data_IF_675690242740
#
_entry.id   IF_675690242740
#
_cell.length_a   1.000
_cell.length_b   1.000
_cell.length_c   1.000
_cell.angle_alpha   90.00
_cell.angle_beta   90.00
_cell.angle_gamma   90.00
#
_symmetry.space_group_name_H-M   'P 1'
#
loop_
_entity.id
_entity.type
_entity.pdbx_description
1 polymer ?
#
# COMPACT_ATOMS: atom_id res chain seq x y z
N UNK A 1 -2.34 -28.69 -19.23
CA UNK A 1 -3.11 -27.74 -18.84
C UNK A 1 -3.78 -27.71 -17.73
N UNK A 2 -3.62 -26.56 -16.85
CA UNK A 2 -4.56 -26.54 -15.64
C UNK A 2 -5.46 -25.61 -16.46
N UNK A 3 -6.68 -25.52 -16.09
CA UNK A 3 -8.12 -24.93 -16.22
C UNK A 3 -8.02 -24.37 -14.84
N UNK A 4 -7.60 -22.88 -15.05
CA UNK A 4 -8.21 -22.10 -13.73
C UNK A 4 -9.86 -21.64 -14.02
N UNK A 5 -10.04 -21.65 -12.57
CA UNK A 5 -11.47 -20.70 -13.07
C UNK A 5 -11.49 -19.10 -12.31
N UNK A 6 -11.15 -18.57 -13.43
CA UNK A 6 -11.38 -16.96 -12.68
C UNK A 6 -12.17 -16.44 -12.62
N UNK A 7 -12.34 -15.70 -11.46
CA UNK A 7 -13.51 -15.12 -10.62
C UNK A 7 -13.07 -14.15 -10.44
N UNK A 8 -13.86 -12.96 -11.07
CA UNK A 8 -13.66 -10.81 -11.23
C UNK A 8 -14.18 -10.52 -10.29
N UNK A 9 -13.84 -10.40 -8.91
CA UNK A 9 -14.51 -9.56 -7.80
C UNK A 9 -14.67 -8.26 -7.79
N UNK A 10 -15.21 -7.09 -8.11
CA UNK A 10 -15.77 -5.71 -8.08
C UNK A 10 -15.82 -5.65 -6.77
N UNK A 11 -14.92 -3.98 -6.01
CA UNK A 11 -15.83 -3.55 -4.85
C UNK A 11 -16.95 -2.72 -4.88
N UNK A 12 -17.61 -3.06 -3.89
CA UNK A 12 -18.89 -2.20 -3.61
C UNK A 12 -18.92 -0.64 -4.20
N UNK A 13 -18.05 0.05 -3.96
CA UNK A 13 -17.77 1.53 -4.26
C UNK A 13 -16.20 1.65 -5.27
N UNK A 14 -16.50 2.55 -5.99
CA UNK A 14 -15.66 3.04 -6.73
C UNK A 14 -14.41 4.04 -6.25
N UNK A 15 -13.42 4.91 -6.29
CA UNK A 15 -12.66 4.99 -5.95
C UNK A 15 -13.32 6.69 -5.32
N UNK A 16 -13.74 7.37 -6.09
CA UNK A 16 -14.44 8.44 -6.15
C UNK A 16 -15.14 8.65 -4.51
N UNK A 17 -16.19 7.46 -4.55
CA UNK A 17 -17.12 6.96 -3.43
C UNK A 17 -16.56 6.94 -2.29
N UNK A 18 -15.55 5.97 -2.45
CA UNK A 18 -14.44 5.63 -1.42
C UNK A 18 -13.84 6.93 -0.24
N UNK A 19 -13.43 8.28 -1.45
CA UNK A 19 -12.35 8.97 -1.31
C UNK A 19 -13.73 10.16 -0.81
N UNK A 20 -14.46 10.61 -1.29
CA UNK A 20 -15.90 11.29 -0.94
C UNK A 20 -16.51 11.11 0.91
N UNK A 21 -16.25 8.96 0.52
CA UNK A 21 -17.35 8.95 1.98
C UNK A 21 -16.23 9.05 3.24
N UNK A 22 -14.57 8.44 3.00
CA UNK A 22 -13.49 7.65 4.01
C UNK A 22 -12.13 8.93 4.05
N UNK A 23 -12.37 9.06 2.82
CA UNK A 23 -11.19 10.57 3.11
C UNK A 23 -10.08 9.95 1.79
N UNK A 24 -8.92 10.80 2.14
CA UNK A 24 -8.05 10.66 0.76
C UNK A 24 -6.83 9.48 1.81
N UNK A 25 -6.26 8.85 1.11
CA UNK A 25 -5.26 7.53 1.73
C UNK A 25 -3.69 8.08 1.53
N UNK A 26 -3.30 9.13 2.46
CA UNK A 26 -1.76 9.33 2.28
C UNK A 26 -1.09 9.18 3.52
N UNK A 27 0.16 9.58 3.31
CA UNK A 27 1.30 9.03 4.44
C UNK A 27 1.06 7.78 4.83
N UNK A 28 0.78 7.05 5.51
CA UNK A 28 0.81 5.46 5.62
C UNK A 28 -0.58 5.27 6.03
N UNK A 29 -0.79 3.95 5.83
CA UNK A 29 -2.00 3.61 6.47
C UNK A 29 -2.08 3.27 8.10
N UNK A 30 -1.22 3.90 8.80
CA UNK A 30 -1.10 3.74 10.36
C UNK A 30 -1.41 5.09 10.72
N UNK A 31 -0.42 6.28 9.89
CA UNK A 31 -1.09 7.49 10.19
C UNK A 31 -2.33 8.34 9.59
N UNK A 32 -2.69 7.66 8.69
CA UNK A 32 -4.04 7.16 8.40
C UNK A 32 -4.89 7.17 9.05
N UNK A 33 -4.92 5.75 9.69
CA UNK A 33 -6.27 5.35 10.68
C UNK A 33 -5.73 5.83 12.15
N UNK A 34 -4.76 6.72 12.21
CA UNK A 34 -4.65 7.28 13.53
C UNK A 34 -5.49 8.41 13.45
N UNK A 35 -5.20 9.29 12.56
CA UNK A 35 -6.05 10.69 11.67
C UNK A 35 -7.44 10.54 11.91
N UNK A 36 -7.89 9.85 11.33
CA UNK A 36 -9.24 8.70 11.32
C UNK A 36 -9.92 9.09 12.60
N UNK A 37 -9.68 8.00 13.50
CA UNK A 37 -9.93 7.45 14.78
C UNK A 37 -9.90 8.82 15.60
N UNK A 38 -8.87 9.44 15.78
CA UNK A 38 -8.32 10.49 16.62
C UNK A 38 -9.39 11.74 16.48
N UNK A 39 -9.50 12.09 14.73
CA UNK A 39 -10.93 12.68 15.23
C UNK A 39 -12.29 12.31 15.06
N UNK A 40 -12.39 11.16 15.44
CA UNK A 40 -13.67 10.27 15.96
C UNK A 40 -13.42 10.31 17.93
N UNK A 41 -12.48 10.98 18.56
CA UNK A 41 -12.32 11.14 20.08
C UNK A 41 -11.90 9.74 20.32
N UNK A 42 -11.31 9.10 19.60
CA UNK A 42 -10.14 7.86 20.27
C UNK A 42 -8.78 8.78 21.03
N UNK A 43 -9.03 8.40 21.91
CA UNK A 43 -8.05 9.35 23.08
C UNK A 43 -6.54 8.45 23.32
N UNK A 44 -6.19 7.36 22.77
CA UNK A 44 -5.05 6.50 22.54
C UNK A 44 -4.55 6.79 20.84
N UNK A 45 -5.33 7.28 19.87
CA UNK A 45 -4.72 7.63 18.62
C UNK A 45 -4.84 9.04 18.50
N UNK A 46 -5.39 10.10 19.55
CA UNK A 46 -4.88 11.63 19.53
C UNK A 46 -3.29 11.43 20.79
N UNK A 47 -2.80 10.88 21.66
CA UNK A 47 -2.00 11.16 22.27
C UNK A 47 -0.78 10.69 21.39
N UNK A 48 -1.22 9.76 20.68
CA UNK A 48 0.09 9.19 19.24
C UNK A 48 0.45 10.22 18.17
N UNK A 49 -0.83 11.21 17.98
CA UNK A 49 -0.61 11.84 17.21
C UNK A 49 -0.04 13.55 17.86
N UNK A 50 -0.54 13.76 18.81
CA UNK A 50 -0.09 14.72 20.35
C UNK A 50 1.80 14.38 21.05
N UNK A 51 2.25 13.15 20.64
CA UNK A 51 3.21 12.90 20.96
C UNK A 51 3.71 12.27 22.54
N UNK A 52 2.06 11.79 22.71
CA UNK A 52 1.85 12.12 24.32
C UNK A 52 2.34 10.51 24.95
N UNK A 53 2.63 9.73 23.91
CA UNK A 53 2.40 8.27 24.37
C UNK A 53 4.10 7.76 24.90
N UNK A 54 3.98 7.45 26.07
CA UNK A 54 5.70 7.05 26.53
C UNK A 54 5.67 5.45 26.31
N UNK A 55 7.19 5.34 26.52
CA UNK A 55 7.40 3.85 26.74
C UNK A 55 7.36 3.05 28.00
N UNK A 56 7.64 1.90 28.35
CA UNK A 56 8.05 0.93 29.84
C UNK A 56 8.95 2.53 31.13
N UNK A 57 9.84 2.71 30.22
CA UNK A 57 10.69 3.47 30.80
C UNK A 57 11.17 5.18 30.92
N UNK A 58 9.82 5.16 30.63
CA UNK A 58 8.88 6.94 30.76
C UNK A 58 9.37 7.56 29.23
N UNK A 59 10.24 7.41 28.62
CA UNK A 59 10.72 7.89 26.96
C UNK A 59 9.63 8.05 25.99
N UNK A 60 9.89 9.07 25.26
CA UNK A 60 8.96 9.34 24.13
C UNK A 60 8.62 8.03 23.56
N UNK A 61 7.42 7.81 23.46
CA UNK A 61 7.57 6.11 22.48
C UNK A 61 7.77 5.88 21.21
N UNK A 62 8.63 5.88 20.08
CA UNK A 62 9.06 5.45 18.72
C UNK A 62 7.41 4.99 18.39
N UNK A 63 6.48 4.90 18.65
CA UNK A 63 4.81 4.30 18.12
C UNK A 63 4.44 6.21 18.09
N UNK A 64 5.18 7.44 18.83
CA UNK A 64 4.01 8.71 18.46
C UNK A 64 4.50 9.02 16.65
N UNK A 65 3.49 9.61 16.64
CA UNK A 65 3.71 10.13 15.00
C UNK A 65 3.40 12.00 14.76
N UNK A 66 3.63 12.51 15.79
CA UNK A 66 3.55 13.82 15.87
C UNK A 66 4.06 14.99 14.94
N UNK A 67 5.14 14.30 14.20
CA UNK A 67 5.49 14.99 13.10
C UNK A 67 4.30 15.02 11.98
N UNK A 68 2.89 14.02 11.96
CA UNK A 68 1.68 14.06 11.39
C UNK A 68 0.59 14.55 12.23
N UNK A 69 0.90 15.69 13.44
CA UNK A 69 -0.18 16.32 14.03
C UNK A 69 -1.16 16.84 13.40
N UNK A 70 -0.50 18.12 12.28
CA UNK A 70 -1.39 18.89 11.74
C UNK A 70 -2.03 18.42 10.16
N UNK A 71 -2.20 17.29 10.24
CA UNK A 71 -3.45 16.09 9.92
C UNK A 71 -4.73 16.43 10.47
N UNK A 72 -4.73 16.81 12.22
CA UNK A 72 -5.38 16.64 12.56
C UNK A 72 -6.70 18.09 11.95
N UNK A 73 -5.63 19.04 12.05
CA UNK A 73 -6.78 19.84 11.12
C UNK A 73 -6.59 20.23 9.58
N UNK A 74 -6.24 19.08 8.86
CA UNK A 74 -6.67 19.12 7.29
C UNK A 74 -7.89 19.33 6.91
N UNK A 75 -7.89 20.09 5.97
CA UNK A 75 -9.14 20.56 5.37
C UNK A 75 -9.86 19.49 4.63
N UNK A 76 -9.76 18.11 5.19
CA UNK A 76 -10.18 17.24 4.43
C UNK A 76 -10.16 15.70 5.11
N UNK A 77 -10.96 14.59 4.84
CA UNK A 77 -10.80 13.72 5.40
C UNK A 77 -9.88 12.82 5.23
N UNK A 78 -8.98 12.37 5.75
CA UNK A 78 -7.65 10.88 5.84
C UNK A 78 -8.02 9.69 6.55
N UNK A 79 -7.66 8.79 5.81
CA UNK A 79 -8.34 7.02 6.45
C UNK A 79 -7.56 6.20 5.77
N UNK A 80 -7.57 5.24 6.47
CA UNK A 80 -6.87 4.19 5.43
C UNK A 80 -7.96 3.30 4.88
N UNK A 81 -8.70 3.58 5.41
CA UNK A 81 -10.27 2.46 4.85
C UNK A 81 -10.39 2.27 3.54
N UNK A 82 -9.63 2.72 2.39
CA UNK A 82 -9.69 2.57 0.84
C UNK A 82 -8.86 1.36 0.74
N UNK A 83 -7.80 0.44 1.15
CA UNK A 83 -7.84 -0.89 1.17
C UNK A 83 -8.47 -1.93 1.49
N UNK A 84 -9.07 -1.51 2.69
CA UNK A 84 -10.09 -2.61 3.21
C UNK A 84 -11.58 -2.62 2.17
N UNK A 85 -12.05 -1.05 1.67
CA UNK A 85 -12.97 -1.47 0.78
C UNK A 85 -12.89 -2.13 -0.68
N UNK A 86 -11.64 -1.32 -1.43
CA UNK A 86 -11.28 -1.40 -2.50
C UNK A 86 -11.12 -3.23 -3.15
N UNK A 87 -10.45 -3.29 -2.14
CA UNK A 87 -9.38 -5.13 -1.76
C UNK A 87 -10.23 -5.62 -0.65
N UNK A 88 -9.95 -5.86 0.49
CA UNK A 88 -10.36 -6.60 1.01
C UNK A 88 -11.67 -7.47 1.11
N UNK A 89 -12.35 -6.27 1.02
CA UNK A 89 -14.01 -6.79 1.75
C UNK A 89 -14.51 -7.71 0.55
N UNK A 90 -14.15 -7.42 -0.56
CA UNK A 90 -14.78 -7.86 -1.98
C UNK A 90 -14.46 -9.71 -1.75
N UNK A 91 -13.06 -9.63 -1.41
CA UNK A 91 -12.53 -10.88 -1.33
C UNK A 91 -12.77 -11.78 0.19
N UNK A 92 -13.45 -10.73 1.29
CA UNK A 92 -13.69 -11.59 2.15
C UNK A 92 -15.59 -12.05 2.22
N UNK A 93 -15.90 -11.39 1.07
CA UNK A 93 -17.46 -11.93 1.01
C UNK A 93 -17.18 -12.95 0.13
N UNK A 94 -16.66 -12.87 -0.96
CA UNK A 94 -16.55 -13.99 -1.79
C UNK A 94 -16.12 -15.46 -1.01
N UNK A 95 -15.07 -15.60 0.08
CA UNK A 95 -14.54 -16.75 0.91
C UNK A 95 -15.56 -17.01 2.25
N UNK A 96 -16.83 -16.00 2.17
CA UNK A 96 -17.44 -16.14 3.08
C UNK A 96 -18.88 -16.89 2.27
N UNK A 97 -19.11 -16.10 1.09
CA UNK A 97 -20.03 -17.51 0.36
C UNK A 97 -20.11 -18.32 -0.09
N UNK A 98 -18.74 -18.38 -0.62
CA UNK A 98 -18.18 -19.86 -1.53
C UNK A 98 -17.71 -20.77 -0.25
N UNK A 99 -17.78 -20.05 0.78
CA UNK A 99 -16.71 -20.73 1.93
C UNK A 99 -15.41 -21.50 1.48
N UNK A 100 -14.61 -21.25 0.44
CA UNK A 100 -13.24 -21.32 0.61
C UNK A 100 -12.43 -20.78 1.07
N UNK A 101 -11.14 -21.22 1.31
CA UNK A 101 -10.14 -20.57 2.29
C UNK A 101 -9.20 -20.01 0.92
N UNK A 102 -8.71 -18.71 1.62
CA UNK A 102 -7.38 -18.61 0.62
C UNK A 102 -6.12 -19.09 0.60
N UNK A 103 -5.28 -19.31 -0.68
CA UNK A 103 -3.99 -18.82 -0.79
C UNK A 103 -3.46 -18.19 -1.35
N UNK A 104 -2.45 -17.25 -0.22
CA UNK A 104 -2.02 -16.17 -0.40
C UNK A 104 -0.69 -16.02 -0.45
N UNK A 105 -0.36 -15.43 -1.89
CA UNK A 105 1.13 -15.09 -2.16
C UNK A 105 1.61 -14.05 -1.32
N UNK A 106 2.10 -14.33 -0.52
CA UNK A 106 2.82 -13.39 0.24
C UNK A 106 4.37 -14.15 1.11
N UNK A 107 5.14 -12.93 0.84
CA UNK A 107 6.49 -13.72 1.72
C UNK A 107 6.95 -12.68 2.98
N UNK A 108 7.13 -13.50 3.78
CA UNK A 108 8.10 -12.86 4.87
C UNK A 108 8.84 -11.54 4.84
N UNK A 109 9.43 -11.78 3.75
CA UNK A 109 11.04 -10.35 3.85
C UNK A 109 10.39 -9.35 3.07
N UNK A 110 8.46 -9.24 2.96
CA UNK A 110 7.88 -8.18 2.30
C UNK A 110 8.17 -6.85 3.33
N UNK A 111 8.17 -7.42 4.61
CA UNK A 111 8.21 -6.21 5.91
C UNK A 111 7.86 -7.29 7.71
N UNK A 112 8.48 -6.54 8.21
CA UNK A 112 8.35 -6.63 9.75
C UNK A 112 7.04 -7.61 10.19
N UNK A 113 5.98 -7.06 9.59
CA UNK A 113 4.32 -7.47 10.18
C UNK A 113 4.31 -9.08 9.88
N UNK A 114 4.64 -9.14 8.06
CA UNK A 114 4.66 -10.34 7.53
C UNK A 114 5.56 -11.56 7.81
N UNK A 115 6.30 -10.90 8.65
CA UNK A 115 7.73 -11.85 9.22
C UNK A 115 7.24 -12.19 10.45
N UNK A 116 6.69 -11.08 11.34
CA UNK A 116 6.39 -11.73 12.70
C UNK A 116 4.60 -12.43 12.37
N UNK A 117 4.47 -12.45 11.15
CA UNK A 117 3.27 -13.40 11.31
C UNK A 117 3.14 -14.75 10.75
N UNK A 118 4.62 -14.72 10.11
CA UNK A 118 4.94 -15.94 9.58
C UNK A 118 5.55 -16.47 10.43
N UNK A 119 6.53 -16.33 11.22
CA UNK A 119 6.97 -16.81 12.83
C UNK A 119 5.92 -17.64 13.67
N UNK A 120 4.99 -16.67 13.68
CA UNK A 120 4.21 -17.43 14.69
C UNK A 120 3.24 -17.73 14.23
N UNK A 121 3.04 -18.11 12.93
CA UNK A 121 1.62 -18.79 12.61
C UNK A 121 2.29 -19.97 11.80
N UNK A 122 3.42 -20.00 11.35
CA UNK A 122 3.69 -20.76 9.82
C UNK A 122 3.58 -20.38 8.64
N UNK A 123 3.53 -21.10 7.38
CA UNK A 123 3.41 -21.15 6.03
C UNK A 123 1.49 -21.37 5.94
N UNK A 124 0.85 -22.14 7.40
CA UNK A 124 -0.24 -22.56 7.31
C UNK A 124 -0.99 -21.83 8.43
N UNK A 125 -1.80 -21.32 8.45
CA UNK A 125 -2.60 -20.50 9.36
C UNK A 125 -3.97 -21.48 10.12
N UNK A 126 -4.28 -22.25 10.06
CA UNK A 126 -5.30 -23.16 9.92
C UNK A 126 -6.07 -22.86 11.17
N UNK A 127 -5.66 -22.95 12.34
CA UNK A 127 -6.20 -22.25 13.57
C UNK A 127 -6.98 -20.84 13.95
N UNK A 128 -6.77 -19.99 13.03
CA UNK A 128 -7.24 -18.24 13.21
C UNK A 128 -8.71 -18.36 12.99
N UNK A 129 -9.27 -17.08 13.40
CA UNK A 129 -10.46 -16.91 12.80
C UNK A 129 -10.60 -17.01 11.28
N UNK A 130 -9.85 -16.88 10.60
CA UNK A 130 -9.90 -16.94 8.68
C UNK A 130 -8.58 -17.46 8.61
N UNK A 131 -8.82 -19.32 8.26
CA UNK A 131 -7.71 -20.32 7.43
C UNK A 131 -7.29 -19.43 6.68
N UNK A 132 -5.93 -19.52 6.61
CA UNK A 132 -5.10 -19.34 5.44
C UNK A 132 -3.73 -20.28 4.85
N UNK A 133 -4.06 -20.36 3.54
CA UNK A 133 -2.36 -21.14 3.26
C UNK A 133 -1.77 -19.95 2.94
N UNK A 134 -0.22 -19.85 2.87
CA UNK A 134 0.88 -19.00 2.46
C UNK A 134 2.14 -19.14 2.12
N UNK A 135 1.87 -20.17 1.12
CA UNK A 135 3.37 -21.74 0.55
C UNK A 135 4.48 -20.73 0.28
N UNK A 136 4.20 -18.96 -0.04
CA UNK A 136 5.90 -18.41 -0.26
C UNK A 136 6.12 -17.89 0.39
N UNK A 137 5.68 -18.14 1.90
CA UNK A 137 6.24 -17.43 3.12
C UNK A 137 7.34 -17.27 3.87
N UNK A 138 8.20 -18.27 2.67
CA UNK A 138 10.11 -18.17 3.23
C UNK A 138 10.36 -18.37 2.06
N UNK A 139 9.75 -17.42 0.96
CA UNK A 139 10.52 -17.43 -0.52
C UNK A 139 11.14 -15.70 -0.20
N UNK A 140 12.62 -15.58 -1.01
CA UNK A 140 12.90 -14.28 -1.10
C UNK A 140 12.72 -13.83 -2.16
N UNK A 141 12.84 -12.48 -2.73
CA UNK A 141 12.44 -11.35 -4.17
C UNK A 141 13.38 -12.10 -5.04
N UNK A 142 14.59 -12.82 -4.66
CA UNK A 142 15.88 -13.08 -5.19
C UNK A 142 15.17 -14.54 -5.83
N UNK A 143 14.22 -15.64 -4.81
CA UNK A 143 14.28 -16.28 -5.21
C UNK A 143 12.86 -16.43 -6.21
N UNK A 144 11.98 -15.69 -5.83
CA UNK A 144 10.86 -15.49 -6.93
C UNK A 144 11.23 -15.01 -8.55
N UNK A 145 12.21 -13.78 -8.36
CA UNK A 145 13.04 -13.40 -9.52
C UNK A 145 13.81 -14.31 -10.42
N UNK A 146 14.31 -15.55 -9.68
CA UNK A 146 15.14 -16.81 -10.30
C UNK A 146 14.33 -17.87 -10.91
N UNK A 147 13.27 -17.90 -9.95
CA UNK A 147 12.26 -18.99 -10.66
C UNK A 147 11.44 -18.05 -11.66
N UNK A 148 11.39 -16.82 -12.05
CA UNK A 148 10.79 -16.49 -13.06
C UNK A 148 11.85 -16.57 -14.43
N UNK A 149 12.99 -16.27 -14.30
CA UNK A 149 13.77 -16.51 -15.11
C UNK A 149 14.23 -18.22 -15.39
N UNK A 150 14.13 -18.71 -14.84
CA UNK A 150 14.64 -20.41 -14.99
C UNK A 150 13.70 -20.76 -15.49
N UNK A 151 12.57 -20.33 -15.82
CA UNK A 151 10.94 -21.16 -16.16
C UNK A 151 10.47 -19.83 -16.98
N UNK A 152 11.40 -19.23 -17.62
CA UNK A 152 11.04 -18.42 -19.18
C UNK A 152 9.33 -17.59 -18.42
N UNK A 153 9.27 -17.32 -17.26
CA UNK A 153 7.77 -17.37 -17.44
C UNK A 153 7.72 -15.40 -17.49
N UNK A 154 5.97 -14.85 -18.07
CA UNK A 154 5.96 -13.54 -18.56
C UNK A 154 5.84 -12.87 -17.21
N UNK A 155 6.55 -11.75 -17.18
CA UNK A 155 5.85 -10.53 -16.13
C UNK A 155 5.12 -9.62 -16.82
N UNK A 156 4.78 -8.71 -15.83
CA UNK A 156 4.05 -7.32 -16.43
C UNK A 156 5.12 -6.45 -16.93
N UNK A 157 4.80 -5.98 -18.07
CA UNK A 157 6.03 -4.58 -18.64
C UNK A 157 6.20 -3.58 -18.12
N UNK A 158 4.98 -3.54 -16.58
CA UNK A 158 5.27 -2.19 -15.99
C UNK A 158 6.62 -2.64 -15.19
N UNK A 159 7.16 -3.84 -14.81
CA UNK A 159 8.75 -4.22 -14.02
C UNK A 159 9.71 -4.27 -15.14
N UNK A 160 9.39 -3.94 -16.74
CA UNK A 160 10.71 -4.19 -17.48
C UNK A 160 11.38 -5.19 -17.59
N UNK A 161 12.50 -5.45 -17.71
CA UNK A 161 13.14 -7.04 -17.35
C UNK A 161 14.29 -7.30 -16.18
N UNK A 162 14.05 -8.30 -16.03
CA UNK A 162 14.91 -8.91 -15.31
C UNK A 162 16.54 -8.77 -15.32
N UNK A 163 17.30 -8.20 -14.89
CA UNK A 163 18.57 -8.21 -15.04
C UNK A 163 19.44 -8.38 -14.13
N UNK A 164 20.39 -9.02 -13.97
CA UNK A 164 21.75 -8.88 -13.18
C UNK A 164 22.34 -7.64 -12.70
N UNK A 165 22.52 -7.55 -11.56
CA UNK A 165 23.04 -6.39 -10.73
C UNK A 165 24.73 -6.70 -11.36
N UNK A 166 25.76 -5.93 -12.01
CA UNK A 166 26.89 -6.31 -12.15
C UNK A 166 27.57 -5.60 -10.94
N UNK A 167 28.11 -7.06 -10.29
CA UNK A 167 29.01 -6.79 -8.88
C UNK A 167 29.54 -5.57 -9.17
N UNK A 168 29.73 -4.02 -9.69
CA UNK A 168 30.92 -2.89 -9.26
C UNK A 168 31.68 -3.66 -8.46
N UNK A 169 33.14 -3.59 -9.32
CA UNK A 169 34.23 -3.85 -8.92
C UNK A 169 34.57 -4.90 -7.51
N UNK A 170 33.59 -6.44 -7.75
CA UNK A 170 34.79 -7.65 -6.95
C UNK A 170 35.35 -8.31 -8.07
N UNK A 171 36.53 -8.48 -8.36
CA UNK A 171 37.21 -9.63 -9.57
C UNK A 171 37.02 -10.77 -8.61
N UNK A 172 36.25 -11.28 -7.76
CA UNK A 172 36.31 -12.77 -7.27
C UNK A 172 34.99 -13.12 -7.00
N UNK A 173 33.80 -11.85 -7.70
CA UNK A 173 32.24 -12.55 -7.61
C UNK A 173 32.18 -13.85 -8.76
N UNK A 174 31.79 -14.81 -8.06
CA UNK A 174 31.25 -15.58 -8.53
C UNK A 174 29.87 -15.89 -9.26
N UNK A 175 29.73 -16.49 -9.83
CA UNK A 175 28.31 -16.50 -10.50
C UNK A 175 26.72 -16.36 -9.73
N UNK A 176 27.00 -16.80 -7.86
CA UNK A 176 26.39 -16.93 -6.79
C UNK A 176 25.91 -15.51 -6.34
N UNK A 177 26.89 -14.57 -6.64
CA UNK A 177 26.61 -13.38 -5.87
C UNK A 177 25.73 -12.38 -6.68
N UNK A 178 25.30 -12.65 -7.66
CA UNK A 178 24.95 -11.62 -8.64
C UNK A 178 23.12 -11.45 -8.51
N UNK A 179 22.70 -9.83 -8.08
CA UNK A 179 21.39 -10.02 -7.76
C UNK A 179 20.93 -9.50 -8.72
N UNK A 180 19.57 -10.17 -9.04
CA UNK A 180 18.77 -9.65 -9.93
C UNK A 180 17.45 -9.10 -9.58
N UNK A 181 17.37 -8.16 -10.40
CA UNK A 181 16.70 -6.97 -10.60
C UNK A 181 15.41 -6.84 -11.63
N UNK A 182 14.51 -5.88 -11.00
CA UNK A 182 13.89 -5.53 -12.18
C UNK A 182 14.42 -4.45 -13.08
N UNK A 183 14.56 -3.70 -14.00
CA UNK A 183 14.46 -2.50 -14.41
C UNK A 183 13.53 -1.07 -14.72
N UNK A 184 12.70 -1.78 -14.37
CA UNK A 184 11.30 -1.45 -14.51
C UNK A 184 10.55 -0.61 -12.80
N UNK A 185 9.42 -0.69 -12.69
CA UNK A 185 8.84 -0.44 -11.35
C UNK A 185 8.96 -1.98 -9.94
N UNK A 186 10.17 -1.54 -9.02
CA UNK A 186 10.13 -2.18 -7.86
C UNK A 186 9.03 -2.86 -7.05
N UNK A 187 7.59 -1.69 -7.25
CA UNK A 187 6.62 -2.41 -6.62
C UNK A 187 5.28 -1.67 -7.20
N UNK A 188 4.15 -2.62 -8.01
CA UNK A 188 3.50 -2.13 -8.07
C UNK A 188 2.28 -1.71 -6.89
N UNK A 189 1.30 -0.41 -7.22
CA UNK A 189 0.26 -0.32 -6.16
C UNK A 189 -1.00 -0.06 -6.22
N UNK A 190 -1.83 0.67 -6.29
CA UNK A 190 -3.36 1.15 -6.31
C UNK A 190 -2.91 2.29 -7.61
N UNK A 191 -3.43 2.66 -8.34
CA UNK A 191 -2.55 3.85 -9.31
C UNK A 191 -2.86 5.26 -8.48
N UNK A 192 -3.78 5.57 -7.75
CA UNK A 192 -4.54 6.91 -7.03
C UNK A 192 -4.18 6.43 -5.80
N UNK A 193 -3.14 5.62 -5.06
CA UNK A 193 -2.57 5.44 -3.78
C UNK A 193 -1.56 6.49 -3.43
N UNK A 194 -1.53 7.28 -2.01
CA UNK A 194 -0.33 7.95 -2.17
C UNK A 194 0.00 7.49 -0.71
N UNK A 195 -0.05 6.71 -0.32
CA UNK A 195 0.62 5.71 0.92
C UNK A 195 2.20 5.72 0.57
N UNK A 196 3.18 6.19 0.82
CA UNK A 196 4.28 6.27 1.05
C UNK A 196 5.15 7.27 -0.03
N UNK A 197 4.03 8.00 -0.85
CA UNK A 197 4.42 9.16 -2.23
C UNK A 197 5.34 10.02 -1.40
N UNK A 198 5.59 10.59 -0.32
CA UNK A 198 6.43 11.27 0.55
C UNK A 198 7.77 10.50 0.60
N UNK A 199 7.82 9.28 0.30
CA UNK A 199 9.47 9.12 0.62
C UNK A 199 9.52 8.28 -0.81
N UNK A 200 9.43 8.62 -1.61
CA UNK A 200 9.88 8.22 -2.87
C UNK A 200 10.94 9.20 -3.15
N UNK A 201 11.95 8.95 -3.89
CA UNK A 201 13.36 9.15 -3.71
C UNK A 201 13.29 9.46 -5.60
N UNK A 202 13.65 11.07 -6.05
CA UNK A 202 13.80 11.34 -7.16
C UNK A 202 12.25 11.51 -7.81
N UNK A 203 12.06 10.97 -9.28
CA UNK A 203 10.64 11.26 -9.98
C UNK A 203 9.47 10.19 -8.88
N UNK A 204 8.60 10.42 -8.29
CA UNK A 204 7.47 9.66 -7.16
C UNK A 204 6.40 8.98 -8.54
N UNK A 205 5.58 8.42 -7.91
CA UNK A 205 4.50 7.61 -9.10
C UNK A 205 3.39 8.88 -9.02
N UNK A 206 3.11 9.54 -8.89
CA UNK A 206 2.52 11.37 -9.59
C UNK A 206 3.00 11.91 -10.28
N UNK A 207 4.38 11.83 -10.40
CA UNK A 207 5.36 12.63 -11.67
C UNK A 207 4.96 11.62 -12.90
N UNK A 208 5.26 10.08 -12.54
CA UNK A 208 5.22 9.23 -13.41
C UNK A 208 4.20 9.06 -14.28
N UNK A 209 3.06 9.26 -13.31
CA UNK A 209 1.60 9.08 -13.77
C UNK A 209 1.34 10.09 -14.88
N UNK A 210 1.59 11.24 -14.66
CA UNK A 210 1.84 12.55 -15.52
C UNK A 210 2.05 11.92 -17.17
N UNK A 211 3.43 11.15 -17.01
CA UNK A 211 3.94 10.84 -18.77
C UNK A 211 3.29 9.67 -18.48
N UNK A 212 3.30 8.50 -17.69
CA UNK A 212 2.50 7.20 -18.75
C UNK A 212 1.06 7.08 -18.79
N UNK A 213 0.51 7.92 -17.94
CA UNK A 213 -0.99 7.66 -17.98
C UNK A 213 -2.07 9.49 -17.78
N UNK A 214 -1.83 10.17 -18.55
CA UNK A 214 -2.23 11.56 -18.21
C UNK A 214 -3.32 11.85 -18.35
N UNK A 215 -4.30 10.96 -18.57
CA UNK A 215 -5.89 11.16 -18.30
C UNK A 215 -6.59 10.38 -16.89
N UNK A 216 -5.61 9.45 -16.70
CA UNK A 216 -5.45 9.31 -15.01
C UNK A 216 -4.85 10.40 -14.25
N UNK A 217 -4.06 10.60 -14.88
CA UNK A 217 -3.32 12.07 -14.07
C UNK A 217 -4.33 13.09 -13.47
N UNK A 218 -4.74 13.76 -14.61
CA UNK A 218 -5.66 14.78 -14.35
C UNK A 218 -6.47 14.15 -13.51
N UNK A 219 -7.62 12.74 -13.71
CA UNK A 219 -8.55 12.84 -13.25
C UNK A 219 -8.05 12.34 -11.40
N UNK A 220 -6.59 11.94 -11.32
CA UNK A 220 -6.33 12.04 -9.93
C UNK A 220 -6.00 13.87 -9.10
N UNK A 221 -5.30 14.28 -9.64
CA UNK A 221 -4.94 15.54 -9.12
C UNK A 221 -6.16 16.57 -9.22
N UNK A 222 -6.61 16.58 -10.28
CA UNK A 222 -7.72 17.69 -10.91
C UNK A 222 -8.63 17.37 -10.29
N UNK A 223 -10.08 18.23 -10.20
CA UNK A 223 -11.24 18.44 -9.78
C UNK A 223 -11.41 18.48 -8.01
N UNK A 224 -12.82 18.10 -7.74
CA UNK A 224 -12.26 18.61 -6.19
C UNK A 224 -13.64 19.80 -6.06
N UNK A 225 -13.85 19.73 -4.91
CA UNK A 225 -14.78 20.91 -4.57
C UNK A 225 -15.09 21.00 -2.99
N UNK A 226 -15.21 22.17 -2.31
CA UNK A 226 -15.39 22.29 -0.75
C UNK A 226 -17.02 21.95 -0.85
N UNK A 227 -17.30 20.89 0.31
CA UNK A 227 -18.98 21.03 0.36
C UNK A 227 -19.12 21.53 1.35
N UNK A 228 -20.28 21.85 2.56
CA UNK A 228 -21.24 22.78 2.82
C UNK A 228 -20.18 22.38 4.06
N UNK A 229 -19.66 21.92 5.12
CA UNK A 229 -18.80 21.68 6.04
C UNK A 229 -17.61 22.62 5.99
N UNK A 230 -17.53 22.68 4.78
CA UNK A 230 -15.66 23.47 4.59
C UNK A 230 -15.01 22.13 4.59
N UNK A 231 -15.14 20.77 4.23
CA UNK A 231 -13.97 19.80 4.05
C UNK A 231 -14.06 19.57 2.24
N UNK A 232 -12.42 19.54 1.82
CA UNK A 232 -12.57 19.53 0.34
C UNK A 232 -12.99 17.92 0.13
N UNK A 233 -13.43 17.53 -1.11
CA UNK A 233 -13.58 16.48 -1.40
C UNK A 233 -13.63 16.27 -3.07
N UNK A 234 -13.44 14.65 -3.90
CA UNK A 234 -13.71 15.02 -5.32
C UNK A 234 -14.79 15.17 -5.72
N UNK A 235 -14.98 15.45 -7.00
CA UNK A 235 -16.24 16.08 -7.66
C UNK A 235 -16.01 14.92 -9.25
N UNK A 236 -17.17 15.40 -10.01
CA UNK A 236 -17.43 15.21 -11.03
C UNK A 236 -16.10 15.33 -11.99
N UNK A 237 -15.35 16.13 -11.69
CA UNK A 237 -14.18 16.10 -13.07
C UNK A 237 -13.17 15.34 -12.15
N UNK A 238 -13.19 15.17 -11.19
CA UNK A 238 -11.54 14.39 -10.50
C UNK A 238 -11.47 13.93 -8.73
N UNK A 239 -10.54 13.48 -8.38
CA UNK A 239 -10.61 13.21 -6.71
C UNK A 239 -9.45 14.21 -6.16
N UNK A 240 -9.61 15.29 -6.64
CA UNK A 240 -8.89 16.42 -6.11
C UNK A 240 -7.53 16.26 -5.82
N UNK A 241 -6.62 14.96 -5.51
CA UNK A 241 -5.39 15.33 -4.75
C UNK A 241 -4.58 15.78 -5.17
N UNK A 242 -4.61 17.24 -6.07
CA UNK A 242 -3.80 17.99 -5.75
C UNK A 242 -3.38 18.73 -4.63
N UNK A 243 -4.24 19.64 -4.40
CA UNK A 243 -4.62 19.96 -2.74
C UNK A 243 -4.21 19.47 -1.55
N UNK A 244 -4.68 17.87 -1.83
CA UNK A 244 -3.62 16.93 -0.71
C UNK A 244 -2.65 17.07 -0.52
N UNK A 245 -1.70 16.84 -1.61
CA UNK A 245 -0.51 16.65 -2.14
C UNK A 245 0.10 17.65 -1.72
N UNK A 246 -0.30 18.80 -1.97
CA UNK A 246 0.42 20.80 -1.81
C UNK A 246 0.34 20.73 -0.30
N UNK A 247 -0.88 19.92 0.64
CA UNK A 247 -1.19 20.20 1.79
C UNK A 247 0.46 19.32 2.98
N UNK A 248 0.26 18.09 2.05
CA UNK A 248 1.28 17.24 2.46
C UNK A 248 2.82 17.61 2.30
N UNK A 249 3.41 18.31 0.68
CA UNK A 249 4.34 18.74 0.22
C UNK A 249 5.03 17.41 -0.52
N UNK A 250 3.66 16.87 -0.73
CA UNK A 250 4.32 16.34 -2.09
C UNK A 250 4.59 16.65 -3.54
N UNK A 251 5.48 16.14 -4.42
CA UNK A 251 5.12 16.78 -6.07
C UNK A 251 4.38 16.49 -6.92
N UNK A 252 3.64 16.19 -7.63
CA UNK A 252 2.64 15.60 -8.62
C UNK A 252 3.42 16.11 -9.80
#
# INVERSE_FOLDING_TARGET
HITVNLVRLRPQMNIRQVVTKYGYSIVSKEVANNVWLARRGNKYRMMRLRGEMLDKDGNKSIWNCDNWAFLLDAPFLVSSECCHIMKKRAAHTYERESREKPIVAMMAEEGRQRFQTWTATGCNAFEGKRPMSKPMSFWTEQDVLQFIVDRELPIASVYGDIVASDGENDYNATLIDCKLHCTGCQRTGCMFCAFGAHLEKGENRFERMKHTHPKHYEFCIGGGEWDADGLWKPNEKGLGYGRVLDFIGVRY
#
